data_IF_922289328508
#
_entry.id   IF_922289328508
#
_cell.length_a   1.000
_cell.length_b   1.000
_cell.length_c   1.000
_cell.angle_alpha   90.00
_cell.angle_beta   90.00
_cell.angle_gamma   90.00
#
_symmetry.space_group_name_H-M   'P 1'
#
loop_
_entity.id
_entity.type
_entity.pdbx_description
1 polymer ?
#
# COMPACT_ATOMS: atom_id res chain seq x y z
N UNK A 1 -10.39 24.46 9.14
CA UNK A 1 -11.30 25.04 8.60
C UNK A 1 -11.50 23.49 7.28
N UNK A 2 -12.13 23.62 6.54
CA UNK A 2 -12.36 22.91 5.07
C UNK A 2 -11.94 23.86 4.79
N UNK A 3 -10.96 22.85 3.26
CA UNK A 3 -10.01 23.31 2.25
C UNK A 3 -9.95 22.40 1.49
N UNK A 4 -9.47 22.86 0.24
CA UNK A 4 -8.95 21.69 -0.94
C UNK A 4 -7.66 22.07 -1.18
N UNK A 5 -6.87 20.98 -1.50
CA UNK A 5 -5.55 21.35 -2.23
C UNK A 5 -5.81 21.35 -3.94
N UNK A 6 -5.09 22.31 -4.59
CA UNK A 6 -5.57 22.83 -6.39
C UNK A 6 -4.73 21.15 -6.72
N UNK A 7 -3.89 20.80 -6.50
CA UNK A 7 -3.15 20.19 -7.02
C UNK A 7 -2.32 19.15 -5.94
N UNK A 8 -2.26 17.91 -6.54
CA UNK A 8 -1.46 16.20 -5.78
C UNK A 8 -0.25 17.10 -5.37
N UNK A 9 0.70 17.39 -6.49
CA UNK A 9 2.24 17.97 -6.29
C UNK A 9 2.57 18.44 -5.08
N UNK A 10 4.18 18.29 -4.60
CA UNK A 10 4.01 18.72 -3.78
C UNK A 10 4.91 20.03 -4.35
N UNK A 11 5.50 20.59 -4.87
CA UNK A 11 5.89 21.90 -5.30
C UNK A 11 4.30 22.47 -5.89
N UNK A 12 3.77 22.36 -5.93
CA UNK A 12 2.56 23.02 -6.53
C UNK A 12 1.26 23.24 -5.10
N UNK A 13 1.68 24.37 -4.78
CA UNK A 13 1.21 24.62 -3.44
C UNK A 13 0.07 25.57 -3.82
N UNK A 14 -1.25 25.03 -3.84
CA UNK A 14 -2.59 25.83 -3.89
C UNK A 14 -3.32 25.31 -2.99
N UNK A 15 -4.32 26.14 -2.46
CA UNK A 15 -4.99 26.21 -1.34
C UNK A 15 -6.35 26.76 -1.73
N UNK A 16 -7.47 26.35 -1.64
CA UNK A 16 -9.04 26.84 -1.70
C UNK A 16 -9.73 26.71 -0.45
N UNK A 17 -9.89 28.01 0.36
CA UNK A 17 -10.65 28.06 2.13
C UNK A 17 -11.59 29.60 1.89
N UNK A 18 -12.67 29.29 2.01
CA UNK A 18 -13.34 30.78 1.86
C UNK A 18 -13.88 31.25 1.00
N UNK A 19 -14.09 30.78 -0.15
CA UNK A 19 -13.94 31.39 -1.07
C UNK A 19 -13.45 32.21 -2.80
N UNK A 20 -11.70 31.59 -1.30
CA UNK A 20 -10.29 31.98 -2.21
C UNK A 20 -9.29 31.06 -2.01
N UNK A 21 -8.23 31.28 -3.56
CA UNK A 21 -7.28 30.90 -3.52
C UNK A 21 -6.13 31.24 -3.05
N UNK A 22 -4.93 30.58 -2.19
CA UNK A 22 -3.60 31.15 -1.81
C UNK A 22 -2.41 29.97 -2.50
N UNK A 23 -1.85 30.56 -2.88
CA UNK A 23 -0.72 30.16 -3.92
C UNK A 23 0.70 30.47 -2.68
N UNK A 24 0.88 31.05 -1.85
CA UNK A 24 1.99 31.59 -1.28
C UNK A 24 2.00 31.90 0.08
N UNK A 25 0.68 32.12 0.76
CA UNK A 25 0.97 32.22 2.04
C UNK A 25 -0.49 31.35 2.50
N UNK A 26 -0.86 30.29 3.17
CA UNK A 26 -1.71 29.41 3.19
C UNK A 26 -2.13 29.66 4.50
N UNK A 27 -3.65 29.69 5.07
CA UNK A 27 -4.43 29.94 6.25
C UNK A 27 -3.54 29.16 7.33
N UNK A 28 -3.65 29.18 8.33
CA UNK A 28 -2.74 28.69 9.54
C UNK A 28 -4.28 27.33 10.23
N UNK A 29 -5.13 27.88 10.13
CA UNK A 29 -6.26 27.02 10.81
C UNK A 29 -7.06 25.81 9.73
N UNK A 30 -6.15 25.06 9.11
CA UNK A 30 -6.78 24.30 8.08
C UNK A 30 -6.76 22.90 8.91
N UNK A 31 -7.72 22.05 9.19
CA UNK A 31 -8.18 21.64 9.75
C UNK A 31 -8.18 19.79 9.30
N UNK A 32 -8.67 20.29 7.78
CA UNK A 32 -9.88 19.16 7.03
C UNK A 32 -9.90 19.22 5.48
N UNK A 33 -9.67 18.29 4.88
CA UNK A 33 -9.93 18.28 3.27
C UNK A 33 -10.02 16.96 2.89
N UNK A 34 -10.27 16.68 1.52
CA UNK A 34 -10.74 15.65 1.22
C UNK A 34 -9.61 14.50 1.20
N UNK A 35 -8.57 14.60 0.96
CA UNK A 35 -7.30 13.43 0.89
C UNK A 35 -6.16 14.38 0.61
N UNK A 36 -5.31 13.27 1.35
CA UNK A 36 -3.97 13.91 1.45
C UNK A 36 -3.06 13.96 0.03
N UNK A 37 -2.57 15.26 0.39
CA UNK A 37 -1.46 15.04 -1.35
C UNK A 37 -0.32 16.22 -0.53
N UNK A 38 1.06 15.85 -1.03
CA UNK A 38 2.16 16.15 -0.64
C UNK A 38 2.79 17.60 -0.40
N UNK A 39 1.88 18.40 -0.29
CA UNK A 39 2.03 20.00 -0.10
C UNK A 39 1.57 20.28 1.01
N UNK A 40 0.98 18.81 1.56
CA UNK A 40 0.45 19.03 3.21
C UNK A 40 1.63 18.39 4.21
N UNK A 41 2.04 19.80 4.95
CA UNK A 41 2.70 19.19 6.33
C UNK A 41 2.59 19.17 7.37
N UNK A 42 1.28 19.04 7.67
CA UNK A 42 0.45 19.67 8.79
C UNK A 42 0.02 18.36 9.08
N UNK A 43 0.20 17.44 10.75
CA UNK A 43 -0.17 15.88 10.78
C UNK A 43 -1.56 16.21 11.51
N UNK A 44 -2.13 17.25 11.93
CA UNK A 44 -3.17 17.56 12.28
C UNK A 44 -4.50 17.71 11.62
N UNK A 45 -4.24 17.32 10.13
CA UNK A 45 -5.62 16.86 9.23
C UNK A 45 -6.18 16.08 8.83
N UNK A 46 -7.89 16.37 9.11
CA UNK A 46 -8.35 14.84 8.61
C UNK A 46 -8.58 14.85 7.39
N UNK A 47 -9.18 13.70 6.82
CA UNK A 47 -9.21 13.15 5.74
C UNK A 47 -10.41 12.48 5.34
N UNK A 48 -11.23 13.12 4.76
CA UNK A 48 -12.73 12.59 4.43
C UNK A 48 -12.80 11.21 3.46
N UNK A 49 -11.32 11.51 2.49
CA UNK A 49 -11.32 10.08 1.89
C UNK A 49 -11.16 8.71 2.43
N UNK A 50 -10.96 8.70 3.88
CA UNK A 50 -10.23 7.86 4.80
C UNK A 50 -12.07 6.92 5.31
N UNK A 51 -12.56 8.38 5.88
CA UNK A 51 -13.89 7.97 6.68
C UNK A 51 -15.15 7.36 4.71
N UNK A 52 -14.64 8.03 4.13
CA UNK A 52 -15.69 7.14 2.99
C UNK A 52 -14.59 6.07 2.16
N UNK A 53 -14.00 5.62 3.23
CA UNK A 53 -13.64 4.10 2.69
C UNK A 53 -13.04 4.27 1.47
N UNK A 54 -12.32 4.96 0.76
CA UNK A 54 -11.61 5.32 -0.94
C UNK A 54 -12.76 5.38 -1.65
N UNK A 55 -13.96 5.67 -1.63
CA UNK A 55 -14.78 6.39 -2.74
C UNK A 55 -14.77 7.51 -3.21
N UNK A 56 -14.95 7.33 -4.80
CA UNK A 56 -14.66 8.75 -5.48
C UNK A 56 -16.04 9.83 -4.62
N UNK A 57 -15.41 11.02 -5.20
CA UNK A 57 -16.44 12.35 -5.06
C UNK A 57 -18.00 11.72 -5.37
N UNK A 58 -17.87 10.73 -6.49
CA UNK A 58 -18.92 11.18 -7.24
C UNK A 58 -20.07 9.81 -6.41
N UNK A 59 -19.47 8.81 -5.82
CA UNK A 59 -19.79 7.76 -4.98
C UNK A 59 -20.06 8.11 -3.31
N UNK A 60 -19.73 9.18 -3.71
CA UNK A 60 -19.43 10.21 -1.85
C UNK A 60 -20.55 11.30 -1.83
N UNK A 61 -20.85 11.92 -3.19
CA UNK A 61 -21.72 12.99 -3.21
C UNK A 61 -23.30 12.78 -2.66
N UNK A 62 -23.91 13.87 -2.24
CA UNK A 62 -25.23 13.66 -1.71
C UNK A 62 -26.34 13.76 -3.04
N UNK A 63 -27.34 13.29 -3.30
CA UNK A 63 -27.77 13.28 -4.72
C UNK A 63 -28.37 14.79 -5.10
N UNK A 64 -28.61 15.35 -4.23
CA UNK A 64 -28.76 17.29 -4.59
C UNK A 64 -27.50 17.88 -5.19
N UNK A 65 -26.14 17.43 -4.51
CA UNK A 65 -24.93 18.29 -5.25
C UNK A 65 -24.53 17.17 -6.71
N UNK A 66 -24.88 15.80 -6.51
CA UNK A 66 -24.50 14.62 -7.80
C UNK A 66 -24.27 15.48 -9.48
N UNK A 67 -25.27 15.99 -9.64
CA UNK A 67 -25.63 16.69 -11.02
C UNK A 67 -24.69 17.85 -11.21
N UNK A 68 -24.30 18.93 -9.86
CA UNK A 68 -23.79 19.86 -10.41
C UNK A 68 -21.76 18.95 -10.28
N UNK A 69 -21.60 18.51 -9.95
CA UNK A 69 -20.40 17.58 -9.81
C UNK A 69 -20.26 16.68 -10.40
N UNK A 70 -20.79 16.16 -11.29
CA UNK A 70 -20.65 15.55 -13.00
C UNK A 70 -20.64 16.30 -13.57
N UNK A 71 -21.17 17.32 -13.77
CA UNK A 71 -20.73 18.56 -14.96
C UNK A 71 -19.46 19.55 -14.80
N UNK A 72 -19.37 19.69 -13.71
CA UNK A 72 -17.83 19.48 -13.09
C UNK A 72 -16.61 19.02 -13.40
N UNK A 73 -17.21 17.83 -13.13
CA UNK A 73 -16.28 16.64 -13.85
C UNK A 73 -15.82 16.66 -15.14
N UNK A 74 -17.13 16.65 -16.02
CA UNK A 74 -16.95 16.69 -17.29
C UNK A 74 -15.70 17.62 -18.01
N UNK A 75 -15.96 18.96 -17.31
CA UNK A 75 -15.63 20.11 -17.63
C UNK A 75 -13.98 19.94 -17.72
N UNK A 76 -13.92 19.81 -16.33
CA UNK A 76 -12.29 19.27 -15.49
C UNK A 76 -11.33 18.38 -16.92
N UNK A 77 -12.53 16.86 -16.87
CA UNK A 77 -11.81 16.61 -18.09
C UNK A 77 -11.94 17.04 -19.29
N UNK A 78 -12.49 17.79 -19.66
CA UNK A 78 -12.34 18.26 -21.50
C UNK A 78 -10.64 19.00 -21.03
N UNK A 79 -10.77 19.94 -20.05
CA UNK A 79 -9.28 20.44 -19.67
C UNK A 79 -8.08 19.78 -19.74
N UNK A 80 -8.39 18.46 -19.32
CA UNK A 80 -7.30 17.39 -19.21
C UNK A 80 -7.06 16.78 -20.49
N UNK A 81 -7.89 16.49 -20.92
CA UNK A 81 -7.73 16.05 -22.55
C UNK A 81 -7.17 17.32 -23.57
N UNK A 82 -7.70 18.62 -23.24
CA UNK A 82 -6.39 19.56 -24.24
C UNK A 82 -5.38 19.64 -23.73
N UNK A 83 -5.13 19.56 -22.46
CA UNK A 83 -3.52 19.14 -22.16
C UNK A 83 -3.15 18.74 -22.63
N UNK A 84 -3.67 17.00 -22.75
CA UNK A 84 -3.32 15.71 -23.12
C UNK A 84 -2.89 15.80 -24.60
N UNK A 85 -3.82 16.64 -25.65
CA UNK A 85 -3.72 17.17 -27.04
C UNK A 85 -2.38 17.88 -27.44
N UNK A 86 -2.38 18.94 -26.31
CA UNK A 86 -1.31 20.11 -26.43
C UNK A 86 0.01 19.23 -25.86
N UNK A 87 -0.14 17.80 -25.92
CA UNK A 87 1.08 17.38 -24.91
C UNK A 87 2.15 18.14 -23.88
N UNK A 88 1.09 18.44 -22.30
CA UNK A 88 1.21 18.98 -22.14
C UNK A 88 1.69 17.77 -20.66
N UNK A 89 2.78 18.47 -19.92
CA UNK A 89 3.35 17.16 -19.35
C UNK A 89 2.93 17.64 -17.75
N UNK A 90 1.83 17.06 -17.11
CA UNK A 90 1.11 17.03 -15.74
C UNK A 90 1.93 16.92 -14.96
N UNK A 91 2.56 16.82 -15.07
CA UNK A 91 4.34 16.48 -13.44
C UNK A 91 5.34 17.61 -13.60
N UNK A 92 5.13 18.43 -14.44
CA UNK A 92 6.38 19.68 -14.52
C UNK A 92 5.32 21.15 -15.08
N UNK A 93 4.20 20.58 -14.55
CA UNK A 93 3.12 22.25 -14.62
C UNK A 93 1.99 22.21 -13.08
N UNK A 94 1.75 22.65 -13.06
CA UNK A 94 0.80 23.21 -11.86
C UNK A 94 -0.47 23.27 -12.15
N UNK A 95 -1.77 22.49 -12.15
CA UNK A 95 -3.01 22.59 -12.65
C UNK A 95 -3.59 23.90 -12.60
N UNK A 96 -3.38 25.06 -11.22
CA UNK A 96 -3.87 25.93 -11.63
C UNK A 96 -3.67 26.80 -12.22
N UNK A 97 -1.96 27.17 -13.10
CA UNK A 97 -2.02 27.49 -13.80
C UNK A 97 -2.57 27.41 -15.20
N UNK A 98 -2.88 26.54 -15.54
CA UNK A 98 -3.45 25.75 -16.81
C UNK A 98 -5.29 25.91 -16.84
N UNK A 99 -5.82 26.25 -16.19
CA UNK A 99 -7.18 25.68 -15.35
C UNK A 99 -7.85 27.31 -15.43
N UNK A 100 -8.47 27.78 -15.52
CA UNK A 100 -9.37 29.14 -15.04
C UNK A 100 -9.74 29.48 -13.68
N UNK A 101 -9.18 30.01 -13.01
CA UNK A 101 -9.80 30.53 -11.33
C UNK A 101 -10.87 30.21 -10.89
N UNK A 102 -12.12 31.00 -11.99
CA UNK A 102 -13.30 31.18 -10.95
C UNK A 102 -14.24 29.53 -11.64
N UNK A 103 -13.33 28.22 -12.40
CA UNK A 103 -13.52 27.28 -12.43
C UNK A 103 -12.90 26.51 -11.18
N UNK A 104 -11.58 26.36 -10.70
CA UNK A 104 -11.52 25.92 -9.85
C UNK A 104 -11.49 26.17 -8.57
N UNK A 105 -12.07 27.79 -8.50
CA UNK A 105 -13.48 27.89 -7.21
C UNK A 105 -14.22 27.23 -7.20
N UNK A 106 -15.22 26.95 -8.19
CA UNK A 106 -16.35 26.50 -8.29
C UNK A 106 -16.30 25.30 -7.75
N UNK A 107 -15.42 24.55 -8.50
CA UNK A 107 -14.93 22.75 -8.26
C UNK A 107 -14.56 22.63 -6.63
N UNK A 108 -13.61 23.19 -6.15
CA UNK A 108 -13.23 23.03 -4.61
C UNK A 108 -14.68 23.50 -3.99
N UNK A 109 -15.65 24.98 -4.21
CA UNK A 109 -16.62 24.78 -3.51
C UNK A 109 -17.78 23.20 -3.45
N UNK A 110 -17.83 22.98 -4.60
CA UNK A 110 -18.54 21.44 -4.84
C UNK A 110 -17.67 20.37 -3.76
N UNK A 111 -16.57 20.56 -4.30
CA UNK A 111 -15.90 19.78 -3.29
C UNK A 111 -15.65 19.81 -2.01
N UNK A 112 -15.71 20.89 -1.33
CA UNK A 112 -15.44 21.41 0.35
C UNK A 112 -17.04 20.95 0.69
N UNK A 113 -18.23 21.18 -0.21
CA UNK A 113 -19.84 20.53 0.41
C UNK A 113 -19.79 18.67 0.48
N UNK A 114 -19.10 18.19 -0.21
CA UNK A 114 -18.98 16.94 -0.51
C UNK A 114 -18.13 16.68 0.47
N UNK A 115 -16.95 16.93 1.22
CA UNK A 115 -16.36 16.32 1.99
C UNK A 115 -17.15 17.05 3.41
N UNK A 116 -17.39 17.87 3.71
CA UNK A 116 -18.30 18.14 4.67
C UNK A 116 -19.29 17.18 4.71
N UNK A 117 -19.87 16.91 4.16
CA UNK A 117 -21.33 16.10 4.31
C UNK A 117 -20.82 14.78 4.55
N UNK A 118 -19.51 13.89 4.24
CA UNK A 118 -18.77 12.93 4.24
C UNK A 118 -18.54 12.60 6.18
N UNK A 119 -17.53 14.01 6.68
CA UNK A 119 -17.42 14.06 7.81
C UNK A 119 -18.50 14.10 8.89
N UNK A 120 -19.68 14.56 8.63
CA UNK A 120 -21.08 14.73 9.13
C UNK A 120 -21.64 13.09 9.01
N UNK A 121 -21.89 12.60 7.99
CA UNK A 121 -22.33 11.66 8.19
C UNK A 121 -21.70 10.36 7.93
N UNK A 122 -20.34 10.24 7.71
CA UNK A 122 -19.66 9.00 7.77
C UNK A 122 -18.82 8.76 9.01
N UNK A 123 -19.21 7.39 9.48
CA UNK A 123 -18.51 6.80 10.91
C UNK A 123 -16.82 7.04 10.29
N UNK A 124 -15.83 7.46 11.29
CA UNK A 124 -14.86 7.71 11.40
C UNK A 124 -14.05 6.25 11.71
N UNK A 125 -13.68 5.48 11.10
CA UNK A 125 -13.04 4.10 10.72
C UNK A 125 -12.27 4.14 12.32
N UNK A 126 -12.26 2.90 12.85
CA UNK A 126 -11.36 2.89 14.10
C UNK A 126 -9.76 2.46 13.47
N UNK A 127 -9.58 2.40 12.74
CA UNK A 127 -8.03 2.19 12.15
C UNK A 127 -7.50 3.39 11.67
N UNK A 128 -8.06 4.82 11.66
CA UNK A 128 -8.19 5.55 11.17
C UNK A 128 -6.43 6.35 10.49
N UNK A 129 -6.02 6.38 11.94
CA UNK A 129 -4.47 6.65 12.20
C UNK A 129 -3.71 5.68 11.28
N UNK A 130 -3.75 4.48 11.64
CA UNK A 130 -2.94 3.21 10.56
C UNK A 130 -3.13 3.77 9.17
N UNK A 131 -4.69 3.67 8.63
CA UNK A 131 -4.94 4.20 6.84
C UNK A 131 -4.23 5.61 7.04
N UNK A 132 -4.12 7.00 7.61
CA UNK A 132 -3.69 8.02 7.99
C UNK A 132 -2.03 7.67 7.07
N UNK A 133 -1.18 6.90 7.81
CA UNK A 133 0.15 6.85 7.79
C UNK A 133 0.11 5.81 6.57
N UNK A 134 -0.58 4.78 6.39
CA UNK A 134 -0.15 3.74 5.11
C UNK A 134 -0.42 5.05 3.65
N UNK A 135 -1.93 5.75 4.00
CA UNK A 135 -1.83 6.64 2.75
C UNK A 135 -0.85 7.61 2.45
N UNK A 136 -0.02 8.03 3.09
CA UNK A 136 0.87 9.40 3.22
C UNK A 136 2.41 8.50 2.81
N UNK A 137 2.39 7.26 3.15
CA UNK A 137 3.42 6.40 2.91
C UNK A 137 3.37 6.26 1.43
N UNK A 138 2.13 5.37 1.12
CA UNK A 138 1.64 5.33 -0.31
C UNK A 138 1.89 6.41 -1.45
N UNK A 139 1.50 7.17 -0.65
CA UNK A 139 2.01 9.10 -1.90
C UNK A 139 3.00 9.27 -2.38
N UNK A 140 4.06 8.86 -1.47
CA UNK A 140 5.26 9.20 -1.21
C UNK A 140 5.74 8.40 -2.43
N UNK A 141 5.21 6.90 -2.65
CA UNK A 141 6.33 6.12 -3.47
C UNK A 141 5.21 6.56 -4.61
N UNK A 142 4.18 7.26 -4.78
CA UNK A 142 3.39 6.81 -6.13
C UNK A 142 4.49 8.19 -6.81
N UNK A 143 5.19 9.03 -6.11
CA UNK A 143 5.49 10.42 -7.01
C UNK A 143 7.10 9.98 -6.94
N UNK A 144 7.61 8.77 -6.44
CA UNK A 144 9.09 8.51 -6.60
C UNK A 144 8.91 7.77 -8.50
N UNK A 145 10.01 8.17 -9.30
CA UNK A 145 10.42 7.14 -9.99
C UNK A 145 10.99 6.23 -9.45
N UNK A 146 10.93 4.93 -10.26
CA UNK A 146 11.73 3.85 -10.29
C UNK A 146 12.85 3.93 -11.65
N UNK A 147 13.69 3.29 -11.09
CA UNK A 147 14.82 3.19 -12.72
C UNK A 147 14.76 1.88 -12.94
N UNK A 148 13.90 2.04 -14.34
CA UNK A 148 13.25 0.92 -15.20
C UNK A 148 14.36 0.84 -16.46
N UNK A 149 15.50 -0.33 -16.86
CA UNK A 149 16.43 0.04 -17.78
C UNK A 149 16.29 -1.36 -18.54
N UNK A 150 17.09 -1.51 -19.46
CA UNK A 150 17.32 -2.70 -20.10
C UNK A 150 18.73 -3.01 -20.18
N UNK A 151 19.39 -2.28 -19.55
CA UNK A 151 20.80 -2.83 -19.40
C UNK A 151 20.98 -3.67 -19.28
N UNK A 152 21.86 -4.91 -19.29
CA UNK A 152 22.06 -6.52 -18.75
C UNK A 152 21.25 -7.10 -19.05
N UNK A 153 20.06 -6.94 -19.81
CA UNK A 153 18.51 -7.36 -20.13
C UNK A 153 18.49 -8.16 -21.80
N UNK A 154 19.06 -8.49 -22.28
CA UNK A 154 19.30 -8.79 -23.83
C UNK A 154 18.56 -10.10 -24.03
N UNK A 155 18.85 -10.99 -23.05
CA UNK A 155 17.50 -12.35 -22.82
C UNK A 155 16.71 -12.10 -22.61
N UNK A 156 15.64 -10.78 -22.30
CA UNK A 156 14.44 -11.13 -22.02
C UNK A 156 13.68 -10.74 -23.48
N UNK A 157 14.40 -9.86 -24.42
CA UNK A 157 14.07 -9.84 -25.83
C UNK A 157 14.06 -11.22 -26.75
N UNK A 158 14.42 -11.83 -26.33
CA UNK A 158 14.51 -13.49 -27.16
C UNK A 158 13.52 -13.52 -27.96
N UNK A 159 12.42 -13.53 -27.50
CA UNK A 159 11.11 -14.12 -27.42
C UNK A 159 9.94 -12.62 -27.83
N UNK A 160 9.07 -12.89 -28.98
CA UNK A 160 8.21 -11.70 -29.66
C UNK A 160 7.60 -11.26 -28.68
N UNK A 161 7.27 -12.07 -27.98
CA UNK A 161 5.87 -11.44 -26.65
C UNK A 161 6.30 -10.85 -25.71
N UNK A 162 7.70 -11.07 -25.07
CA UNK A 162 8.16 -10.59 -24.13
C UNK A 162 8.79 -9.10 -24.29
N UNK A 163 9.22 -8.87 -25.69
CA UNK A 163 9.36 -7.73 -26.11
C UNK A 163 9.30 -6.73 -26.09
N UNK A 164 7.64 -7.62 -26.50
CA UNK A 164 6.62 -6.47 -27.02
C UNK A 164 5.62 -5.60 -25.12
N UNK A 165 5.77 -6.50 -24.62
CA UNK A 165 5.80 -6.37 -22.83
C UNK A 165 6.67 -5.36 -22.25
N UNK A 166 8.23 -5.74 -22.16
CA UNK A 166 8.73 -5.58 -22.05
C UNK A 166 9.57 -3.89 -22.50
N UNK A 167 9.11 -3.68 -23.63
CA UNK A 167 9.02 -2.46 -24.28
C UNK A 167 8.10 -1.48 -23.79
N UNK A 168 6.36 -2.05 -23.59
CA UNK A 168 5.54 -1.29 -23.29
C UNK A 168 5.90 -0.54 -21.61
N UNK A 169 6.74 -1.42 -20.82
CA UNK A 169 7.12 -1.08 -19.21
C UNK A 169 8.49 -0.22 -19.21
N UNK A 170 9.20 -0.11 -20.26
CA UNK A 170 10.13 0.83 -20.57
C UNK A 170 9.39 2.05 -20.89
N UNK A 171 8.41 1.99 -22.20
CA UNK A 171 7.80 2.98 -22.11
C UNK A 171 6.94 3.54 -21.38
N UNK A 172 5.80 3.01 -20.37
CA UNK A 172 4.92 3.61 -19.17
C UNK A 172 5.58 4.02 -17.94
N UNK A 173 4.99 5.37 -17.55
CA UNK A 173 5.20 5.66 -16.14
C UNK A 173 6.17 4.40 -14.88
N UNK A 174 7.33 5.16 -14.61
CA UNK A 174 8.03 3.95 -14.07
C UNK A 174 7.32 4.42 -11.97
N UNK A 175 6.77 4.33 -11.95
CA UNK A 175 6.23 4.66 -10.65
C UNK A 175 5.19 3.62 -10.00
N UNK A 176 4.80 3.61 -8.86
CA UNK A 176 4.04 2.58 -8.75
C UNK A 176 3.08 3.51 -7.55
N UNK A 177 1.48 3.09 -7.87
CA UNK A 177 0.40 4.09 -8.07
C UNK A 177 -0.56 2.94 -6.78
N UNK A 178 -0.63 2.83 -6.03
CA UNK A 178 -1.57 1.81 -5.03
C UNK A 178 -2.65 2.14 -4.91
N UNK A 179 -3.47 1.16 -4.91
CA UNK A 179 -5.12 1.38 -4.23
C UNK A 179 -5.43 0.58 -2.98
N UNK A 180 -4.92 1.72 -1.69
CA UNK A 180 -5.38 1.35 -0.56
C UNK A 180 -6.39 0.77 -0.18
N UNK A 181 -7.83 0.95 -1.26
CA UNK A 181 -9.16 0.22 -0.70
C UNK A 181 -9.16 -0.78 -1.72
N UNK A 182 -8.47 -0.94 -2.68
CA UNK A 182 -9.05 -2.12 -3.63
C UNK A 182 -8.90 -3.28 -3.19
N UNK A 183 -8.91 -4.22 -2.10
CA UNK A 183 -9.04 -5.15 -1.98
C UNK A 183 -10.32 -4.82 -0.20
N UNK A 184 -11.23 -5.83 0.41
CA UNK A 184 -11.76 -5.87 0.95
C UNK A 184 -10.66 -6.51 1.90
N UNK A 185 -9.33 -7.27 2.33
CA UNK A 185 -8.50 -7.60 3.08
C UNK A 185 -7.32 -6.43 3.40
N UNK A 186 -7.34 -5.59 2.57
CA UNK A 186 -6.26 -4.66 3.21
C UNK A 186 -5.11 -4.85 2.10
N UNK A 187 -5.01 -5.90 1.32
CA UNK A 187 -4.10 -6.16 0.19
C UNK A 187 -4.08 -5.06 -0.48
N UNK A 188 -3.34 -4.61 -0.88
CA UNK A 188 -2.90 -3.44 -2.21
C UNK A 188 -3.09 -4.03 -3.03
N UNK A 189 -3.44 -2.95 -4.25
CA UNK A 189 -3.44 -3.42 -5.39
C UNK A 189 -2.82 -2.80 -5.96
N UNK A 190 -2.80 -1.87 -7.93
CA UNK A 190 -2.44 -1.31 -8.46
C UNK A 190 -3.61 -0.81 -9.45
N UNK A 191 -3.27 0.60 -9.38
CA UNK A 191 -4.31 1.68 -10.39
C UNK A 191 -3.90 1.24 -11.81
N UNK A 192 -4.82 1.26 -12.14
CA UNK A 192 -5.08 1.95 -13.77
C UNK A 192 -3.12 2.53 -14.22
N UNK A 193 -2.56 2.18 -15.40
CA UNK A 193 -1.37 2.39 -15.52
C UNK A 193 -0.02 3.10 -14.61
N UNK A 194 -0.68 2.40 -13.86
CA UNK A 194 0.82 2.11 -12.72
C UNK A 194 2.05 1.23 -13.19
N UNK A 195 2.95 1.00 -12.62
CA UNK A 195 4.05 -0.18 -12.49
C UNK A 195 3.28 -1.29 -12.14
N UNK A 196 2.75 -2.12 -12.53
CA UNK A 196 2.32 -3.75 -12.17
C UNK A 196 3.13 -4.50 -11.66
N UNK A 197 3.60 -3.67 -10.26
CA UNK A 197 4.87 -4.61 -9.63
C UNK A 197 4.04 -5.93 -8.57
N UNK A 198 3.21 -5.71 -8.23
CA UNK A 198 2.54 -6.80 -7.33
C UNK A 198 2.01 -8.09 -8.46
N UNK A 199 2.09 -7.83 -9.99
CA UNK A 199 1.59 -9.14 -10.38
C UNK A 199 2.84 -8.91 -11.55
N UNK A 200 3.72 -8.33 -11.45
CA UNK A 200 5.01 -8.46 -12.51
C UNK A 200 5.79 -9.92 -12.33
N UNK A 201 5.66 -10.88 -13.91
CA UNK A 201 6.57 -11.84 -13.86
C UNK A 201 7.78 -11.63 -12.67
N UNK A 202 8.28 -12.80 -12.49
CA UNK A 202 9.77 -12.84 -11.80
C UNK A 202 10.70 -12.34 -12.40
N UNK A 203 11.34 -12.98 -14.50
CA UNK A 203 11.93 -12.63 -14.50
C UNK A 203 11.62 -10.76 -15.52
N UNK A 204 10.83 -10.14 -15.81
CA UNK A 204 10.79 -9.14 -15.72
C UNK A 204 11.33 -8.34 -14.40
N UNK A 205 11.37 -8.69 -13.48
CA UNK A 205 11.63 -7.88 -12.51
C UNK A 205 13.46 -7.10 -12.58
N UNK A 206 13.96 -7.89 -13.17
CA UNK A 206 15.42 -8.00 -13.35
C UNK A 206 15.73 -6.43 -14.04
N UNK A 207 14.63 -5.90 -14.96
CA UNK A 207 14.70 -4.50 -15.61
C UNK A 207 14.18 -3.11 -14.45
N UNK A 208 14.44 -3.58 -13.19
CA UNK A 208 13.94 -2.72 -12.20
C UNK A 208 15.20 -2.96 -11.42
N UNK A 209 16.12 -1.44 -11.64
CA UNK A 209 16.96 -0.86 -10.88
C UNK A 209 17.06 -0.13 -9.83
N UNK A 210 18.02 -0.22 -8.55
CA UNK A 210 17.82 0.93 -8.25
C UNK A 210 18.02 2.21 -8.60
N UNK A 211 17.81 3.64 -8.05
CA UNK A 211 18.51 4.84 -8.19
C UNK A 211 19.67 5.00 -7.36
N UNK A 212 19.37 4.54 -6.16
CA UNK A 212 20.75 4.62 -5.02
C UNK A 212 21.30 3.17 -5.88
N UNK A 213 22.36 2.38 -4.66
CA UNK A 213 23.29 2.16 -5.04
C UNK A 213 22.73 0.23 -5.23
N UNK A 214 21.30 -0.15 -4.03
CA UNK A 214 21.01 -1.66 -4.01
C UNK A 214 19.86 -1.63 -3.70
N UNK A 215 19.18 -2.43 -3.77
CA UNK A 215 17.84 -2.99 -3.66
C UNK A 215 18.04 -3.97 -2.04
N UNK A 216 17.31 -3.76 -1.15
CA UNK A 216 17.17 -4.49 -0.31
C UNK A 216 15.50 -4.88 0.49
N UNK A 217 15.79 -6.08 -0.03
CA UNK A 217 14.66 -6.81 -0.19
C UNK A 217 14.44 -7.12 1.37
N UNK A 218 13.43 -6.90 2.46
CA UNK A 218 12.93 -7.60 3.55
C UNK A 218 11.40 -8.55 3.31
N UNK A 219 11.66 -9.68 3.76
CA UNK A 219 10.51 -10.81 3.63
C UNK A 219 10.29 -11.24 4.82
N UNK A 220 9.15 -11.50 5.54
CA UNK A 220 8.60 -12.50 6.45
C UNK A 220 8.96 -14.24 6.13
N UNK A 221 9.48 -14.72 7.04
CA UNK A 221 9.72 -16.37 6.60
C UNK A 221 8.07 -16.96 6.62
N UNK A 222 7.15 -16.95 6.00
CA UNK A 222 5.97 -17.73 6.40
C UNK A 222 4.55 -16.35 6.83
N UNK A 223 4.74 -15.37 6.83
CA UNK A 223 3.76 -14.45 7.52
C UNK A 223 2.78 -14.66 8.00
N UNK A 224 1.60 -15.66 6.82
CA UNK A 224 0.49 -16.07 7.77
C UNK A 224 0.15 -17.02 8.60
N UNK A 225 1.44 -17.70 8.12
CA UNK A 225 1.33 -18.98 9.92
C UNK A 225 2.02 -18.22 11.05
N UNK A 226 2.90 -17.29 10.74
CA UNK A 226 3.29 -16.45 12.00
C UNK A 226 2.39 -15.85 12.39
N UNK A 227 1.28 -15.12 11.74
CA UNK A 227 0.04 -14.17 11.76
C UNK A 227 -0.39 -15.30 12.65
N UNK A 228 -1.33 -16.51 12.30
CA UNK A 228 -1.68 -17.39 12.76
C UNK A 228 -1.28 -17.55 14.58
N UNK A 229 0.10 -17.65 14.74
CA UNK A 229 0.65 -18.24 15.57
C UNK A 229 0.22 -17.16 16.95
N UNK A 230 0.59 -15.59 16.29
CA UNK A 230 0.38 -14.48 16.65
C UNK A 230 -0.85 -14.58 17.18
N UNK A 231 -2.09 -14.59 16.74
CA UNK A 231 -3.48 -13.98 16.83
C UNK A 231 -3.44 -15.28 17.92
N UNK A 232 -2.56 -16.87 17.84
CA UNK A 232 -3.47 -17.52 19.08
C UNK A 232 -2.64 -17.55 20.02
N UNK A 233 -2.07 -16.65 20.73
CA UNK A 233 -0.95 -16.07 21.41
C UNK A 233 0.41 -17.15 21.82
N UNK A 234 0.73 -17.61 20.72
CA UNK A 234 1.60 -18.39 20.63
C UNK A 234 2.82 -17.85 20.41
N UNK A 235 4.27 -18.05 21.30
CA UNK A 235 5.77 -17.75 21.11
C UNK A 235 5.82 -18.14 19.96
N UNK A 236 6.71 -16.61 19.05
CA UNK A 236 6.59 -16.94 17.79
C UNK A 236 8.32 -17.80 17.33
N UNK A 237 8.52 -18.71 17.47
CA UNK A 237 9.58 -19.81 16.40
C UNK A 237 10.54 -18.74 15.63
N UNK A 238 11.86 -19.09 16.41
CA UNK A 238 13.45 -18.10 16.01
C UNK A 238 13.26 -18.77 14.61
N UNK A 239 13.13 -20.29 14.55
CA UNK A 239 14.13 -20.51 13.04
C UNK A 239 12.68 -20.28 12.10
N UNK A 240 12.97 -21.30 10.89
CA UNK A 240 12.38 -21.43 9.70
C UNK A 240 10.57 -21.76 10.01
N UNK A 241 9.30 -21.45 9.83
CA UNK A 241 8.44 -21.63 10.53
C UNK A 241 7.76 -23.16 9.71
N UNK A 242 8.45 -23.37 8.61
CA UNK A 242 7.71 -24.50 7.91
C UNK A 242 8.51 -25.82 8.27
N UNK A 243 9.93 -25.42 8.61
CA UNK A 243 10.68 -26.48 9.58
C UNK A 243 10.45 -26.43 10.80
N UNK A 244 10.24 -25.60 11.28
CA UNK A 244 9.02 -26.02 13.04
C UNK A 244 7.78 -26.45 12.61
N UNK A 245 7.24 -26.92 11.67
CA UNK A 245 5.80 -27.56 11.99
C UNK A 245 6.74 -28.47 11.90
N UNK A 246 7.47 -28.97 10.52
CA UNK A 246 8.19 -30.47 10.12
C UNK A 246 8.70 -31.28 11.75
N UNK A 247 9.38 -30.38 12.51
CA UNK A 247 9.27 -30.82 14.07
C UNK A 247 8.22 -30.91 15.10
N UNK A 248 7.47 -29.97 15.07
CA UNK A 248 6.55 -29.90 16.17
C UNK A 248 4.99 -30.83 15.42
N UNK A 249 4.87 -30.71 14.14
CA UNK A 249 3.72 -31.39 13.66
C UNK A 249 3.88 -32.52 13.25
N UNK A 250 4.66 -32.69 12.05
CA UNK A 250 4.89 -34.15 11.69
C UNK A 250 6.13 -34.88 11.63
N UNK A 251 6.30 -34.37 13.55
CA UNK A 251 7.34 -35.42 14.23
C UNK A 251 8.65 -35.88 13.10
N UNK A 252 8.94 -34.63 12.36
CA UNK A 252 10.41 -35.02 11.31
C UNK A 252 10.10 -36.00 10.00
N UNK A 253 8.43 -36.47 9.85
CA UNK A 253 8.27 -37.85 9.29
C UNK A 253 8.63 -36.89 7.30
N UNK A 254 8.38 -35.98 7.36
CA UNK A 254 8.54 -35.45 6.01
C UNK A 254 9.15 -34.05 5.64
N UNK A 255 9.73 -33.81 4.50
CA UNK A 255 10.87 -32.78 4.03
C UNK A 255 10.16 -31.46 4.39
N UNK A 256 10.58 -30.40 4.26
CA UNK A 256 10.05 -29.01 4.82
C UNK A 256 9.17 -28.50 3.55
N UNK A 257 9.24 -28.93 2.62
CA UNK A 257 8.52 -28.54 0.84
C UNK A 257 7.39 -28.94 0.89
N UNK A 258 7.28 -30.39 1.38
CA UNK A 258 5.79 -30.91 1.45
C UNK A 258 5.54 -30.59 2.48
N UNK A 259 5.97 -30.21 3.48
CA UNK A 259 5.13 -29.54 5.11
C UNK A 259 4.55 -28.06 4.66
N UNK A 260 5.40 -27.67 4.28
CA UNK A 260 4.69 -26.61 3.33
C UNK A 260 3.48 -26.61 2.82
N UNK A 261 3.47 -27.64 1.86
CA UNK A 261 2.44 -27.29 0.49
C UNK A 261 1.05 -28.14 1.15
N UNK A 262 1.48 -29.09 2.04
CA UNK A 262 0.39 -29.66 3.04
C UNK A 262 -0.57 -29.04 4.31
N UNK A 263 0.86 -28.04 4.94
CA UNK A 263 0.03 -26.91 5.48
C UNK A 263 -1.23 -25.91 5.10
N UNK A 264 -0.58 -24.98 3.92
CA UNK A 264 -1.26 -24.18 2.86
C UNK A 264 -2.23 -25.17 2.40
N UNK A 265 -2.19 -26.09 1.92
CA UNK A 265 -3.83 -26.86 1.79
C UNK A 265 -4.50 -27.51 2.48
N UNK A 266 -4.13 -27.25 3.98
CA UNK A 266 -5.32 -27.49 5.22
C UNK A 266 -5.33 -26.31 5.55
N UNK A 267 -4.39 -25.11 5.73
CA UNK A 267 -4.66 -23.73 5.55
C UNK A 267 -5.83 -23.19 5.56
N UNK A 268 -5.89 -23.04 4.39
CA UNK A 268 -6.79 -21.94 3.09
C UNK A 268 -8.07 -23.12 2.90
N UNK A 269 -8.40 -24.86 2.99
CA UNK A 269 -9.61 -25.43 3.21
C UNK A 269 -10.31 -25.83 4.44
N UNK A 270 -11.38 -24.81 4.84
CA UNK A 270 -12.26 -25.00 5.87
C UNK A 270 -12.44 -26.37 6.43
N UNK A 271 -12.99 -27.44 5.14
CA UNK A 271 -13.38 -28.31 5.28
C UNK A 271 -12.14 -29.59 5.74
N UNK A 272 -10.83 -29.56 5.53
CA UNK A 272 -9.52 -30.02 5.79
C UNK A 272 -8.97 -30.46 7.74
N UNK A 273 -9.33 -31.93 7.70
CA UNK A 273 -9.32 -32.24 9.01
C UNK A 273 -6.91 -32.79 8.98
N UNK A 274 -6.76 -32.50 8.17
CA UNK A 274 -5.42 -33.13 7.75
C UNK A 274 -4.29 -32.69 9.13
N UNK A 275 -4.55 -31.27 9.63
CA UNK A 275 -3.86 -31.18 10.81
C UNK A 275 -4.80 -30.94 11.92
N UNK A 276 -4.68 -31.65 13.11
CA UNK A 276 -6.03 -31.29 14.39
C UNK A 276 -4.71 -31.61 15.84
N UNK A 277 -5.30 -30.44 16.28
CA UNK A 277 -4.06 -31.00 17.49
C UNK A 277 -4.28 -28.87 18.67
N UNK A 278 -3.76 -28.73 19.59
CA UNK A 278 -3.85 -27.64 20.31
C UNK A 278 -2.83 -26.50 19.71
N UNK A 279 -1.92 -26.46 18.54
CA UNK A 279 -1.13 -25.51 18.42
C UNK A 279 -1.90 -25.07 17.03
N UNK A 280 -3.06 -25.02 16.24
CA UNK A 280 -3.59 -25.04 15.02
C UNK A 280 -5.20 -24.99 15.17
N UNK A 281 -5.94 -23.68 15.78
CA UNK A 281 -7.03 -24.08 16.29
C UNK A 281 -7.69 -23.24 15.14
N UNK A 282 -8.48 -23.34 14.53
CA UNK A 282 -8.86 -22.03 13.21
C UNK A 282 -10.57 -22.12 14.25
N UNK A 283 -10.76 -22.85 14.57
CA UNK A 283 -12.23 -22.96 15.35
C UNK A 283 -12.13 -21.46 16.95
N UNK A 284 -11.29 -22.02 17.27
CA UNK A 284 -10.84 -20.72 18.30
C UNK A 284 -10.24 -19.45 17.88
N UNK A 285 -9.86 -19.02 16.55
CA UNK A 285 -9.90 -17.72 16.38
C UNK A 285 -11.12 -17.15 15.94
N UNK A 286 -11.87 -17.83 15.21
CA UNK A 286 -13.16 -17.39 14.45
C UNK A 286 -14.23 -17.17 15.25
N UNK A 287 -14.41 -17.95 16.77
CA UNK A 287 -14.91 -17.92 18.07
C UNK A 287 -14.57 -16.29 18.21
N UNK A 288 -13.49 -15.87 18.34
CA UNK A 288 -13.04 -14.79 18.83
C UNK A 288 -13.41 -13.90 17.84
N UNK A 289 -12.84 -13.87 16.94
CA UNK A 289 -12.88 -12.82 15.56
C UNK A 289 -14.08 -12.10 14.51
N UNK A 290 -14.64 -13.40 14.42
CA UNK A 290 -15.83 -13.59 13.68
C UNK A 290 -17.13 -13.79 14.62
N UNK A 291 -18.22 -12.61 14.39
CA UNK A 291 -19.15 -12.25 14.70
C UNK A 291 -20.65 -11.41 13.70
N UNK A 292 -21.62 -12.48 13.79
CA UNK A 292 -22.76 -11.65 13.15
C UNK A 292 -22.15 -11.39 11.68
N UNK A 293 -21.42 -12.56 10.98
CA UNK A 293 -21.40 -12.12 9.34
C UNK A 293 -19.87 -11.59 9.26
N UNK A 294 -19.57 -10.77 9.97
CA UNK A 294 -18.32 -10.06 9.97
C UNK A 294 -17.22 -10.28 10.60
N UNK A 295 -15.59 -10.62 10.63
CA UNK A 295 -14.48 -10.25 11.10
C UNK A 295 -14.08 -8.94 11.44
N UNK A 296 -13.88 -9.09 12.88
CA UNK A 296 -13.28 -7.45 13.54
C UNK A 296 -11.73 -8.24 13.75
N UNK A 297 -10.61 -6.96 12.83
CA UNK A 297 -9.17 -7.73 12.89
C UNK A 297 -8.88 -7.02 14.62
N UNK A 298 -7.48 -7.29 14.49
CA UNK A 298 -6.46 -6.84 15.63
C UNK A 298 -6.28 -5.23 15.38
N UNK A 299 -6.54 -5.04 14.01
CA UNK A 299 -6.06 -3.62 13.56
C UNK A 299 -7.80 -2.64 13.09
N UNK A 300 -8.38 -3.50 14.19
CA UNK A 300 -10.10 -2.75 13.78
C UNK A 300 -10.37 -2.30 12.48
N UNK A 301 -10.18 -3.25 11.79
CA UNK A 301 -10.49 -3.36 10.64
C UNK A 301 -11.72 -4.60 10.45
N UNK A 302 -13.22 -3.80 10.36
CA UNK A 302 -14.47 -4.46 10.27
C UNK A 302 -14.80 -5.19 8.47
N UNK A 303 -14.90 -6.47 8.38
CA UNK A 303 -15.21 -7.05 7.07
C UNK A 303 -16.56 -7.74 6.98
N UNK A 304 -17.40 -7.97 6.64
CA UNK A 304 -18.20 -8.68 6.18
C UNK A 304 -18.39 -9.58 5.74
N UNK A 305 -17.95 -11.01 5.71
CA UNK A 305 -17.81 -12.11 4.76
C UNK A 305 -18.98 -13.69 5.65
N UNK A 306 -18.86 -14.26 4.48
CA UNK A 306 -19.42 -15.48 5.00
C UNK A 306 -18.40 -16.53 5.62
N UNK A 307 -18.68 -17.25 6.83
CA UNK A 307 -17.82 -18.14 7.45
C UNK A 307 -16.78 -18.95 7.00
N UNK A 308 -17.07 -19.42 5.49
CA UNK A 308 -16.39 -20.47 4.94
C UNK A 308 -14.86 -19.44 4.29
N UNK A 309 -15.29 -18.45 4.07
CA UNK A 309 -14.45 -17.41 4.22
C UNK A 309 -13.01 -16.59 5.04
N UNK A 310 -14.25 -16.76 6.36
CA UNK A 310 -13.95 -15.66 7.37
C UNK A 310 -12.26 -15.65 7.93
N UNK A 311 -11.85 -17.04 8.32
CA UNK A 311 -10.41 -17.44 8.65
C UNK A 311 -9.35 -16.56 7.47
N UNK A 312 -9.40 -17.32 6.19
CA UNK A 312 -8.66 -16.75 5.36
C UNK A 312 -8.70 -15.00 5.74
N UNK A 313 -9.74 -14.48 5.20
CA UNK A 313 -9.85 -12.89 5.27
C UNK A 313 -8.97 -12.12 6.69
N UNK A 314 -9.13 -12.91 8.28
CA UNK A 314 -8.78 -12.74 9.33
C UNK A 314 -7.46 -12.36 8.79
N UNK A 315 -6.84 -13.58 8.45
CA UNK A 315 -4.98 -13.73 8.40
C UNK A 315 -4.70 -13.07 7.20
N UNK A 316 -5.02 -12.99 6.20
CA UNK A 316 -4.82 -11.70 4.88
C UNK A 316 -4.72 -10.36 5.75
N UNK A 317 -5.88 -10.31 6.12
CA UNK A 317 -5.79 -8.79 6.52
C UNK A 317 -5.19 -8.14 7.42
N UNK A 318 -4.83 -9.33 8.85
CA UNK A 318 -3.99 -9.16 9.73
C UNK A 318 -2.70 -8.94 9.54
N UNK A 319 -2.16 -10.00 8.37
CA UNK A 319 -0.97 -9.72 7.75
C UNK A 319 -0.57 -8.77 6.90
N UNK A 320 -1.49 -8.36 6.26
CA UNK A 320 -1.50 -6.72 5.68
C UNK A 320 -1.16 -5.52 6.25
N UNK A 321 -1.85 -5.77 7.16
CA UNK A 321 -2.21 -4.52 7.90
C UNK A 321 -0.65 -4.35 8.77
N UNK A 322 -0.12 -5.75 9.51
CA UNK A 322 1.05 -5.66 10.07
C UNK A 322 2.30 -5.20 9.04
N UNK A 323 2.18 -5.64 7.93
CA UNK A 323 3.55 -5.28 6.76
C UNK A 323 3.72 -4.08 6.49
N UNK A 324 2.15 -3.38 6.26
CA UNK A 324 1.51 -2.04 6.04
C UNK A 324 2.10 -0.77 7.39
N UNK A 325 1.88 -1.93 8.68
CA UNK A 325 2.44 -1.23 9.87
C UNK A 325 3.78 -0.94 9.96
N UNK A 326 4.69 -1.70 9.14
CA UNK A 326 6.13 -1.87 9.37
C UNK A 326 6.59 -1.08 8.48
N UNK A 327 6.05 -0.60 6.68
CA UNK A 327 6.38 -0.29 6.35
C UNK A 327 6.38 1.12 6.37
N UNK A 328 5.44 1.81 7.05
CA UNK A 328 5.50 3.14 7.75
C UNK A 328 6.50 3.17 9.07
N UNK A 329 6.79 2.29 9.25
CA UNK A 329 7.82 2.62 10.67
C UNK A 329 8.97 2.71 10.11
N UNK A 330 9.11 1.95 9.22
CA UNK A 330 10.65 2.02 8.49
C UNK A 330 10.83 3.22 7.96
N UNK A 331 9.07 3.79 7.14
CA UNK A 331 9.53 4.88 6.40
C UNK A 331 10.05 6.23 6.95
N UNK A 332 9.32 5.91 8.78
CA UNK A 332 9.56 7.26 9.47
C UNK A 332 11.86 7.11 10.17
N UNK A 333 11.74 6.00 10.11
CA UNK A 333 13.30 5.79 10.26
C UNK A 333 14.29 6.32 8.90
N UNK A 334 13.83 6.15 7.71
CA UNK A 334 14.23 6.74 6.82
C UNK A 334 13.91 8.00 6.64
N UNK A 335 13.09 8.69 7.21
CA UNK A 335 12.93 10.10 7.10
C UNK A 335 14.48 11.27 7.01
N UNK A 336 14.94 12.06 6.27
CA UNK A 336 15.86 12.91 5.80
C UNK A 336 16.99 11.60 5.59
N UNK A 337 16.58 10.65 5.14
CA UNK A 337 17.46 9.70 4.35
C UNK A 337 17.69 9.47 3.02
N UNK A 338 18.84 9.33 2.19
CA UNK A 338 18.88 8.99 0.70
C UNK A 338 18.41 7.62 0.11
N UNK A 339 18.10 7.17 1.72
CA UNK A 339 17.24 5.43 0.98
C UNK A 339 16.14 5.88 1.68
N UNK A 340 15.15 4.99 0.42
CA UNK A 340 13.88 5.17 0.94
C UNK A 340 12.85 3.71 0.49
N UNK A 341 11.82 3.03 0.65
CA UNK A 341 10.62 2.39 0.69
C UNK A 341 10.42 3.00 -0.79
N UNK A 342 11.31 1.85 -1.82
CA UNK A 342 10.75 1.73 -3.37
C UNK A 342 9.46 1.31 -3.32
N UNK A 343 9.35 -0.07 -3.20
CA UNK A 343 8.02 -0.72 -2.98
C UNK A 343 7.68 -1.67 -2.36
N UNK A 344 6.48 -2.57 -2.09
CA UNK A 344 5.59 -3.22 -0.86
C UNK A 344 4.78 -3.92 -1.62
N UNK A 345 5.85 -5.27 -1.72
CA UNK A 345 4.90 -6.43 -2.32
C UNK A 345 4.44 -7.77 -2.05
N UNK A 346 2.91 -7.69 -1.33
CA UNK A 346 2.19 -8.65 -0.39
C UNK A 346 3.64 -8.48 1.29
N UNK A 347 3.53 -9.25 1.40
CA UNK A 347 4.53 -9.46 2.86
C UNK A 347 6.41 -8.91 2.56
N UNK A 348 6.50 -8.80 1.53
CA UNK A 348 7.57 -7.82 0.84
C UNK A 348 7.89 -6.62 1.35
N UNK A 349 8.56 -6.11 1.79
CA UNK A 349 9.06 -4.48 1.83
C UNK A 349 10.28 -4.20 1.21
N UNK A 350 10.43 -3.71 -0.39
CA UNK A 350 11.85 -3.02 -0.72
C UNK A 350 12.10 -1.66 -0.81
N UNK A 351 13.47 -1.45 -0.14
CA UNK A 351 14.34 -0.24 -0.19
C UNK A 351 15.04 -0.02 -0.75
N UNK A 352 15.10 1.18 -1.46
CA UNK A 352 16.20 1.25 -2.52
C UNK A 352 17.36 2.03 -1.37
N UNK A 353 18.64 1.70 -1.35
CA UNK A 353 19.22 1.66 -0.50
C UNK A 353 20.67 2.18 -1.32
N UNK A 354 21.11 3.27 -0.15
CA UNK A 354 22.57 4.19 -0.50
C UNK A 354 23.70 3.47 0.39
N UNK A 355 24.66 3.02 -0.49
CA UNK A 355 25.83 2.59 0.43
C UNK A 355 26.15 3.17 1.49
N UNK A 356 26.11 3.99 1.62
CA UNK A 356 26.67 5.39 2.60
C UNK A 356 25.38 5.01 4.09
N UNK A 357 24.36 4.50 3.75
CA UNK A 357 23.21 3.93 4.75
C UNK A 357 23.45 2.51 4.60
N UNK A 358 24.42 1.82 4.63
CA UNK A 358 24.23 0.59 4.45
C UNK A 358 24.56 0.32 6.17
N UNK A 359 24.47 0.93 7.40
CA UNK A 359 24.40 0.55 8.61
C UNK A 359 23.27 0.51 8.86
N UNK A 360 22.33 1.05 8.58
CA UNK A 360 20.78 1.20 8.81
C UNK A 360 20.39 -0.07 8.67
N UNK A 361 20.77 -1.09 7.59
CA UNK A 361 20.35 -2.17 7.55
C UNK A 361 19.95 -3.32 9.02
N UNK A 362 20.88 -3.43 9.97
CA UNK A 362 20.30 -4.45 10.81
C UNK A 362 19.47 -3.66 11.59
N UNK A 363 19.12 -2.43 11.26
CA UNK A 363 18.37 -1.59 12.50
C UNK A 363 16.87 -1.75 11.60
N UNK A 364 17.00 -1.60 10.48
CA UNK A 364 15.51 -1.74 9.80
C UNK A 364 15.46 -3.22 9.65
N UNK A 365 16.21 -4.33 9.34
CA UNK A 365 15.60 -5.70 10.02
C UNK A 365 14.98 -5.88 11.52
N UNK A 366 15.54 -5.27 12.32
CA UNK A 366 14.61 -5.46 13.82
C UNK A 366 13.71 -4.75 13.61
N UNK A 367 13.41 -3.44 13.27
CA UNK A 367 12.24 -2.92 12.81
C UNK A 367 11.04 -3.52 12.24
N UNK A 368 11.36 -4.50 10.91
CA UNK A 368 10.47 -5.25 10.17
C UNK A 368 10.24 -6.50 11.05
N UNK A 369 11.03 -7.01 11.53
CA UNK A 369 11.08 -8.44 12.67
C UNK A 369 9.75 -7.95 13.99
N UNK A 370 10.06 -6.63 14.59
CA UNK A 370 9.46 -6.76 15.64
C UNK A 370 8.08 -6.32 15.08
N UNK A 371 6.97 -7.20 15.46
CA UNK A 371 5.47 -7.33 15.20
C UNK A 371 4.96 -6.99 16.63
N UNK A 372 3.40 -7.07 16.53
CA UNK A 372 2.60 -6.59 18.25
C UNK A 372 2.72 -8.07 18.36
N UNK A 373 2.78 -9.00 17.55
CA UNK A 373 2.81 -10.56 17.80
C UNK A 373 4.03 -11.69 18.49
N UNK A 374 5.16 -10.31 18.50
CA UNK A 374 6.41 -10.86 18.64
C UNK A 374 7.47 -10.38 17.33
N UNK A 375 8.93 -11.16 17.53
CA UNK A 375 9.60 -11.01 16.64
C UNK A 375 9.45 -11.79 15.37
N UNK A 376 9.41 -11.75 14.35
CA UNK A 376 8.71 -12.19 12.91
C UNK A 376 10.31 -12.75 12.02
N UNK A 377 10.59 -13.77 11.63
CA UNK A 377 12.10 -13.87 11.48
C UNK A 377 11.99 -13.60 9.77
N UNK A 378 12.72 -12.57 9.56
CA UNK A 378 13.06 -11.74 8.10
C UNK A 378 13.70 -12.43 7.38
N UNK A 379 13.19 -12.75 6.40
CA UNK A 379 14.77 -13.42 5.11
C UNK A 379 15.44 -11.74 4.81
N UNK A 380 16.34 -11.90 4.94
CA UNK A 380 17.08 -10.72 3.79
C UNK A 380 17.83 -10.54 2.71
N UNK A 381 17.12 -10.04 1.87
CA UNK A 381 18.19 -10.35 0.31
C UNK A 381 18.59 -8.81 -0.56
N UNK A 382 19.81 -8.87 -0.90
CA UNK A 382 20.46 -7.82 -1.34
C UNK A 382 20.33 -7.91 -3.26
N UNK A 383 20.82 -7.08 -3.76
CA UNK A 383 21.19 -6.59 -4.77
C UNK A 383 20.96 -5.23 -6.02
N UNK A 384 21.57 -5.16 -6.91
CA UNK A 384 21.75 -4.48 -8.13
C UNK A 384 20.62 -4.21 -8.76
N UNK A 385 19.66 -5.74 -8.96
CA UNK A 385 18.21 -5.51 -9.82
C UNK A 385 17.35 -5.77 -8.68
N UNK A 386 15.95 -6.24 -9.15
CA UNK A 386 15.22 -6.82 -7.75
C UNK A 386 14.74 -8.37 -8.93
N UNK A 387 15.82 -9.09 -9.55
CA UNK A 387 15.41 -10.00 -9.78
C UNK A 387 16.75 -10.79 -9.04
N UNK A 388 17.78 -10.36 -9.52
CA UNK A 388 19.19 -10.57 -8.70
C UNK A 388 19.60 -10.77 -7.86
N UNK A 389 18.90 -10.92 -7.00
CA UNK A 389 18.69 -10.60 -5.89
C UNK A 389 19.37 -11.62 -4.50
N UNK A 390 20.71 -11.34 -3.77
CA UNK A 390 21.33 -12.43 -3.04
C UNK A 390 20.77 -12.16 -1.45
N UNK A 391 20.87 -13.86 -1.04
CA UNK A 391 20.67 -13.44 0.42
C UNK A 391 21.78 -12.98 1.75
N UNK A 392 21.27 -12.02 2.42
CA UNK A 392 22.05 -11.43 3.29
C UNK A 392 22.17 -12.27 4.35
N UNK A 393 23.45 -12.43 4.77
CA UNK A 393 23.95 -12.75 6.34
C UNK A 393 23.89 -11.84 7.53
N UNK A 394 23.63 -11.22 8.38
CA UNK A 394 23.53 -10.66 9.45
C UNK A 394 23.21 -10.81 10.55
#
# INVERSE_FOLDING_TARGET
>A
MIFQTLDDKNECVGIYVGGKLYFESSPTDLTQTWKYTGSLKDKDIEYAWLYAQGRSLEQAAPDEILPELVKAQRRFSAYMKSFRIAKINMREHCIFDLVPADFLKQFCEIKNKITEHVLENYEKPENYEHLDGVQRLLYKIKYQNLNINNEGCKNLFYRTRDREKIKNLLDSHCHVDYNLFGTVTGRLTTNPESLPILTMRQDYRKIIKPCNDYFLSLDYNGAEVRTFLGLSGMQQPGSDIHQWNVDNIFKGKIDRDIAKTVFFAWLYNPESKTLEGDLYDRKKLLTEWYKDGKINTPFKRSIRVVEQKAFNYLLQSTTADIVLEKAVAIDQLLENKKSFISHIVHDEIVIDLADEEKNLTPTIKQEFAKTRYGEYLVNLHAGKNYFDLKELKL
#
